data_IF_901568131757
#
_entry.id   IF_901568131757
#
_cell.length_a   1.000
_cell.length_b   1.000
_cell.length_c   1.000
_cell.angle_alpha   90.00
_cell.angle_beta   90.00
_cell.angle_gamma   90.00
#
_symmetry.space_group_name_H-M   'P 1'
#
loop_
_entity.id
_entity.type
_entity.pdbx_description
1 polymer ?
#
# COMPACT_ATOMS: atom_id res chain seq x y z
N UNK A 1 -13.82 -11.32 -9.99
CA UNK A 1 -14.77 -10.08 -9.15
C UNK A 1 -13.44 -10.94 -7.69
N UNK A 2 -12.41 -10.41 -7.20
CA UNK A 2 -12.13 -10.71 -5.85
C UNK A 2 -12.72 -10.02 -5.22
N UNK A 3 -13.05 -10.23 -4.02
CA UNK A 3 -13.33 -9.76 -3.07
C UNK A 3 -13.31 -8.88 -2.04
N UNK A 4 -14.00 -7.50 -1.42
CA UNK A 4 -12.95 -7.01 -0.54
C UNK A 4 -12.52 -7.71 0.69
N UNK A 5 -10.92 -7.80 0.87
CA UNK A 5 -10.44 -8.76 1.70
C UNK A 5 -8.87 -9.29 1.26
N UNK A 6 -8.80 -9.39 0.45
CA UNK A 6 -7.39 -9.81 -0.14
C UNK A 6 -6.10 -8.73 0.42
N UNK A 7 -5.24 -9.77 1.15
CA UNK A 7 -3.71 -8.72 1.88
C UNK A 7 -2.62 -8.99 0.94
N UNK A 8 -2.52 -7.38 0.22
CA UNK A 8 -1.55 -6.86 -0.44
C UNK A 8 -0.43 -7.77 -0.16
N UNK A 9 0.66 -8.36 -0.98
CA UNK A 9 1.48 -8.86 -0.86
C UNK A 9 3.06 -8.01 -1.17
N UNK A 10 2.22 -7.33 -2.51
CA UNK A 10 3.63 -6.66 -3.10
C UNK A 10 3.16 -5.76 -4.41
N UNK A 11 3.92 -6.37 -5.84
CA UNK A 11 3.92 -5.52 -6.84
C UNK A 11 5.04 -6.71 -7.66
N UNK A 12 4.57 -7.31 -8.32
CA UNK A 12 5.24 -7.67 -9.69
C UNK A 12 6.35 -6.44 -10.44
N UNK A 13 7.51 -7.08 -10.39
CA UNK A 13 8.76 -6.12 -10.91
C UNK A 13 9.32 -6.71 -11.87
N UNK A 14 8.71 -7.42 -12.55
CA UNK A 14 10.29 -8.53 -13.31
C UNK A 14 9.43 -9.77 -13.79
N UNK A 15 9.05 -10.09 -14.75
CA UNK A 15 8.54 -11.47 -15.00
C UNK A 15 9.32 -12.45 -16.04
N UNK A 16 9.83 -13.51 -15.70
CA UNK A 16 10.21 -14.46 -17.26
C UNK A 16 9.05 -15.80 -17.66
N UNK A 17 9.68 -16.00 -18.87
CA UNK A 17 8.66 -17.55 -19.05
C UNK A 17 7.84 -18.40 -17.60
N UNK A 18 8.51 -18.83 -16.79
CA UNK A 18 8.01 -19.57 -15.42
C UNK A 18 7.68 -19.17 -14.27
N UNK A 19 8.26 -17.77 -14.29
CA UNK A 19 8.13 -17.09 -12.65
C UNK A 19 8.33 -15.39 -12.65
N UNK A 20 7.81 -15.38 -11.94
CA UNK A 20 7.52 -13.63 -11.13
C UNK A 20 8.51 -13.34 -10.16
N UNK A 21 9.12 -11.91 -10.44
CA UNK A 21 9.82 -11.28 -9.17
C UNK A 21 8.90 -10.37 -8.52
N UNK A 22 9.02 -10.46 -7.23
CA UNK A 22 8.01 -9.58 -6.34
C UNK A 22 8.69 -8.55 -5.41
N UNK A 23 8.05 -7.55 -5.55
CA UNK A 23 9.10 -6.57 -4.36
C UNK A 23 7.66 -6.52 -3.14
N UNK A 24 8.14 -6.76 -2.27
CA UNK A 24 7.25 -7.13 -1.38
C UNK A 24 6.72 -6.01 -0.78
N UNK A 25 5.49 -5.40 0.39
CA UNK A 25 5.13 -4.40 0.54
C UNK A 25 6.40 -3.62 1.97
N UNK A 26 7.24 -4.71 2.65
CA UNK A 26 8.26 -4.12 3.71
C UNK A 26 9.54 -3.94 2.84
N UNK A 27 9.59 -4.04 1.41
CA UNK A 27 10.78 -3.71 1.06
C UNK A 27 10.74 -1.87 1.09
N UNK A 28 12.09 -1.60 0.72
CA UNK A 28 12.38 -0.21 1.14
C UNK A 28 11.94 0.87 0.16
N UNK A 29 12.07 0.04 -1.37
CA UNK A 29 11.72 1.18 -2.07
C UNK A 29 10.27 0.89 -2.73
N UNK A 30 9.31 0.01 -1.85
CA UNK A 30 8.03 -0.69 -1.85
C UNK A 30 7.40 1.16 -1.57
N UNK A 31 6.72 1.65 -2.33
CA UNK A 31 5.50 2.86 -1.64
C UNK A 31 4.07 2.40 -2.10
N UNK A 32 2.91 2.88 -1.85
CA UNK A 32 1.62 2.65 -1.84
C UNK A 32 0.84 4.11 -1.21
N UNK A 33 -0.23 4.38 -2.09
CA UNK A 33 -1.18 5.47 -1.22
C UNK A 33 -1.67 4.62 -0.72
N UNK A 34 -2.37 4.07 0.68
CA UNK A 34 -2.98 3.96 1.86
C UNK A 34 -4.16 5.11 2.22
N UNK A 35 -5.03 4.02 2.90
CA UNK A 35 -5.91 4.45 3.62
C UNK A 35 -6.41 3.99 4.81
N UNK A 36 -6.62 4.78 5.73
CA UNK A 36 -7.16 4.17 6.80
C UNK A 36 -8.84 3.31 6.94
N UNK A 37 -9.05 2.39 6.51
CA UNK A 37 -10.50 1.98 6.20
C UNK A 37 -11.97 2.18 6.99
N UNK A 38 -11.54 3.06 8.35
CA UNK A 38 -12.63 3.51 9.41
C UNK A 38 -13.05 4.93 8.98
N UNK A 39 -12.17 5.58 8.59
CA UNK A 39 -11.83 6.91 8.78
C UNK A 39 -11.37 8.09 7.31
N UNK A 40 -11.42 6.57 6.20
CA UNK A 40 -10.61 7.75 4.90
C UNK A 40 -9.50 8.37 4.91
N UNK A 41 -8.75 8.36 6.39
CA UNK A 41 -7.14 9.13 6.06
C UNK A 41 -6.13 8.46 5.10
N UNK A 42 -5.77 9.12 4.28
CA UNK A 42 -5.14 9.15 3.52
C UNK A 42 -3.58 9.95 3.69
N UNK A 43 -2.76 8.44 3.30
CA UNK A 43 -1.03 8.97 3.43
C UNK A 43 -0.34 8.25 2.53
N UNK A 44 0.51 7.73 2.58
CA UNK A 44 2.34 7.76 1.24
C UNK A 44 2.71 5.67 3.00
N UNK A 45 2.50 4.75 2.32
CA UNK A 45 2.75 3.70 2.97
C UNK A 45 4.20 3.73 2.45
N UNK A 46 5.10 3.26 3.34
CA UNK A 46 6.53 2.66 3.00
C UNK A 46 6.80 1.58 3.36
N UNK A 47 7.75 0.94 3.05
CA UNK A 47 8.67 0.02 3.67
C UNK A 47 9.88 0.37 4.11
N UNK A 48 10.45 -1.04 4.86
CA UNK A 48 11.57 -0.53 5.39
C UNK A 48 12.41 -1.64 5.85
N UNK A 49 12.19 -2.49 4.99
CA UNK A 49 12.78 -3.87 5.07
C UNK A 49 12.89 -4.92 6.26
N UNK A 50 11.81 -4.13 7.14
CA UNK A 50 11.11 -4.79 8.18
C UNK A 50 9.61 -4.22 8.46
N UNK A 51 8.86 -5.11 9.16
CA UNK A 51 7.85 -4.38 10.22
C UNK A 51 8.51 -3.58 11.17
N UNK A 52 7.32 -2.87 12.00
CA UNK A 52 6.35 -2.30 11.06
C UNK A 52 6.66 -1.28 10.07
N UNK A 53 5.98 -1.31 9.03
CA UNK A 53 5.80 -0.22 7.75
C UNK A 53 5.89 1.27 7.98
N UNK A 54 6.02 2.52 7.59
CA UNK A 54 5.85 3.64 7.84
C UNK A 54 4.57 3.79 6.76
N UNK A 55 3.76 4.79 7.55
CA UNK A 55 2.47 5.50 7.03
C UNK A 55 2.95 7.25 7.15
N UNK A 56 3.41 7.27 6.25
CA UNK A 56 3.96 9.27 6.36
C UNK A 56 2.46 9.93 5.62
N UNK A 57 2.90 11.41 5.26
CA UNK A 57 1.90 12.44 4.52
C UNK A 57 0.61 12.69 5.52
N UNK A 58 -0.07 12.05 6.33
CA UNK A 58 -1.24 12.18 7.04
C UNK A 58 -1.77 13.36 7.62
N UNK A 59 -2.71 13.68 6.86
CA UNK A 59 -3.37 15.48 7.39
C UNK A 59 -3.47 14.72 9.28
N UNK A 60 -2.96 15.69 9.74
CA UNK A 60 -3.19 16.09 11.14
C UNK A 60 -4.42 16.35 12.02
N UNK A 61 -5.36 16.75 10.61
CA UNK A 61 -7.12 16.73 10.84
C UNK A 61 -7.85 15.41 10.68
N UNK A 62 -7.08 14.26 10.22
CA UNK A 62 -7.85 13.02 10.22
C UNK A 62 -7.33 12.49 11.15
N UNK A 63 -8.36 11.62 11.35
CA UNK A 63 -8.25 10.53 12.85
C UNK A 63 -7.72 9.32 12.31
N UNK A 64 -6.52 8.95 13.09
CA UNK A 64 -6.17 7.43 12.55
C UNK A 64 -5.84 6.61 13.88
N UNK A 65 -6.86 5.98 14.16
CA UNK A 65 -7.07 5.46 15.40
C UNK A 65 -6.21 3.64 15.33
N UNK A 66 -5.30 4.33 16.84
CA UNK A 66 -4.56 2.42 17.24
C UNK A 66 -5.31 1.27 16.83
N UNK A 67 -4.77 0.12 15.89
CA UNK A 67 -5.72 -0.88 15.48
C UNK A 67 -6.32 -0.47 14.58
N UNK A 68 -6.19 0.02 13.92
CA UNK A 68 -6.73 0.88 12.81
C UNK A 68 -7.09 0.00 11.40
N UNK A 69 -7.30 -0.73 10.47
CA UNK A 69 -7.12 -1.59 9.20
C UNK A 69 -6.64 -0.25 8.13
N UNK A 70 -5.44 -0.78 7.78
CA UNK A 70 -4.80 0.56 6.46
C UNK A 70 -5.25 -0.67 5.47
N UNK A 71 -5.29 -0.03 4.50
CA UNK A 71 -6.05 -0.67 2.97
C UNK A 71 -5.26 0.52 1.87
N UNK A 72 -4.80 -0.19 0.45
CA UNK A 72 -4.66 0.43 -0.36
C UNK A 72 -5.97 1.72 -0.90
N UNK A 73 -5.32 2.56 -1.28
CA UNK A 73 -6.70 4.36 -1.25
C UNK A 73 -6.84 4.02 -2.29
N UNK A 74 -6.15 3.68 -3.52
CA UNK A 74 -6.61 3.56 -4.99
C UNK A 74 -7.10 4.67 -5.60
N UNK A 75 -6.82 5.41 -5.08
CA UNK A 75 -6.84 7.07 -5.39
C UNK A 75 -6.73 7.34 -7.17
N UNK A 76 -8.14 7.85 -7.49
CA UNK A 76 -7.68 8.39 -8.94
C UNK A 76 -7.94 9.75 -8.98
N UNK A 77 -7.30 10.26 -9.93
CA UNK A 77 -7.17 11.85 -9.29
C UNK A 77 -7.55 12.35 -11.15
N UNK A 78 -7.20 11.45 -11.71
CA UNK A 78 -7.93 12.05 -13.45
C UNK A 78 -8.18 10.60 -14.15
N UNK A 79 -8.94 11.32 -15.35
CA UNK A 79 -8.67 9.61 -16.80
C UNK A 79 -7.45 8.70 -16.69
N UNK A 80 -6.32 9.67 -16.58
CA UNK A 80 -4.80 8.92 -16.80
C UNK A 80 -4.00 8.87 -15.67
N UNK A 81 -4.27 9.43 -14.48
CA UNK A 81 -3.51 9.03 -13.32
C UNK A 81 -4.64 8.58 -12.20
N UNK A 82 -4.18 7.23 -11.88
CA UNK A 82 -4.48 6.06 -11.26
C UNK A 82 -3.70 5.42 -10.50
N UNK A 83 -4.08 4.96 -9.39
CA UNK A 83 -3.43 4.17 -8.62
C UNK A 83 -2.64 2.90 -9.20
N UNK A 84 -1.83 2.42 -8.88
CA UNK A 84 -0.82 1.28 -9.46
C UNK A 84 -1.69 0.19 -8.49
N UNK A 85 -2.60 0.21 -7.48
CA UNK A 85 -3.31 -1.05 -6.94
C UNK A 85 -4.89 -0.64 -6.71
N UNK A 86 -5.78 -1.68 -6.68
CA UNK A 86 -7.50 -0.78 -6.67
C UNK A 86 -7.15 -0.56 -5.45
N UNK A 87 -8.40 0.20 -5.34
CA UNK A 87 -9.04 0.24 -3.84
C UNK A 87 -9.32 -0.83 -2.91
N UNK A 88 -8.82 -0.83 -1.37
CA UNK A 88 -9.38 -1.63 -0.32
C UNK A 88 -8.44 -2.93 -0.40
N UNK A 89 -7.55 -3.20 -1.03
CA UNK A 89 -6.56 -4.49 -0.57
C UNK A 89 -5.94 -3.95 1.17
N UNK A 90 -6.31 -4.90 1.74
CA UNK A 90 -5.69 -4.90 3.21
C UNK A 90 -4.35 -4.69 3.37
N UNK A 91 -3.99 -4.33 3.98
CA UNK A 91 -1.99 -4.13 4.38
C UNK A 91 -1.44 -4.26 6.09
N UNK A 92 -2.12 -3.97 6.87
CA UNK A 92 -1.85 -3.97 8.12
C UNK A 92 -2.74 -3.43 8.94
N UNK A 93 -1.81 -3.13 10.04
CA UNK A 93 -2.92 -2.11 10.88
C UNK A 93 -2.19 -1.35 12.00
N UNK A 94 -2.53 -0.07 12.51
CA UNK A 94 -1.77 1.03 13.06
C UNK A 94 -2.01 0.36 14.24
N UNK A 95 -0.45 0.43 14.68
CA UNK A 95 0.29 0.37 16.10
C UNK A 95 0.57 0.95 16.87
N UNK A 96 1.36 2.31 16.19
CA UNK A 96 1.77 3.67 16.66
C UNK A 96 0.95 4.73 16.13
N UNK A 97 1.00 6.08 16.59
CA UNK A 97 0.86 7.14 15.66
C UNK A 97 2.17 8.50 16.18
N UNK A 98 2.61 8.88 15.54
CA UNK A 98 3.24 10.07 16.03
C UNK A 98 2.66 11.86 15.11
N UNK A 99 2.44 12.47 16.07
CA UNK A 99 1.87 13.84 15.95
C UNK A 99 2.25 14.93 16.87
N UNK A 100 3.13 15.21 16.16
CA UNK A 100 4.41 16.09 16.69
C UNK A 100 2.90 17.45 16.52
N UNK A 101 3.20 18.35 17.89
CA UNK A 101 1.83 20.12 17.71
C UNK A 101 2.95 20.78 16.93
N UNK A 102 2.42 21.38 15.84
CA UNK A 102 2.23 22.39 14.87
C UNK A 102 2.71 22.34 13.56
N UNK A 103 2.49 20.82 13.70
CA UNK A 103 2.73 19.89 12.52
C UNK A 103 1.43 20.35 11.46
N UNK A 104 1.48 20.35 10.15
CA UNK A 104 -0.11 19.96 9.20
C UNK A 104 0.15 18.88 8.90
N UNK A 105 1.03 17.42 8.97
CA UNK A 105 1.57 16.30 8.76
C UNK A 105 1.67 15.66 9.81
N UNK A 106 1.11 14.48 10.05
CA UNK A 106 1.85 13.61 11.43
C UNK A 106 1.88 11.93 10.40
N UNK A 107 2.25 11.14 10.86
CA UNK A 107 2.66 10.02 10.93
C UNK A 107 2.49 8.80 11.95
N UNK A 108 2.61 7.28 11.19
CA UNK A 108 1.77 6.41 11.74
C UNK A 108 2.74 5.02 11.48
N UNK A 109 2.82 4.04 12.72
CA UNK A 109 3.53 2.97 12.26
C UNK A 109 2.20 1.93 12.15
N UNK A 110 2.82 0.94 10.60
CA UNK A 110 1.63 0.10 10.42
C UNK A 110 2.09 -1.61 10.56
N UNK A 111 1.76 -2.36 11.42
CA UNK A 111 2.38 -4.23 11.18
C UNK A 111 1.68 -4.59 10.40
N UNK A 112 2.20 -5.26 9.18
CA UNK A 112 1.71 -5.91 7.79
C UNK A 112 0.94 -7.15 8.94
N UNK A 113 -0.01 -7.51 7.99
CA UNK A 113 -1.14 -8.51 8.32
C UNK A 113 -0.54 -9.69 7.70
N UNK A 114 0.24 -9.29 6.60
CA UNK A 114 0.98 -11.19 5.72
C UNK A 114 2.25 -11.66 6.99
N UNK A 115 2.25 -12.72 6.75
CA UNK A 115 3.15 -13.24 7.15
C UNK A 115 3.40 -13.82 6.10
N UNK A 116 4.37 -13.80 5.36
CA UNK A 116 5.38 -14.21 4.10
C UNK A 116 5.69 -15.73 4.74
N UNK A 117 6.74 -15.65 5.83
CA UNK A 117 7.29 -17.31 6.25
C UNK A 117 6.58 -18.63 6.33
N UNK A 118 4.98 -18.06 6.02
CA UNK A 118 3.82 -19.00 6.24
C UNK A 118 2.91 -19.19 4.48
N UNK A 119 2.90 -18.13 3.85
CA UNK A 119 2.55 -17.80 2.85
C UNK A 119 3.04 -18.67 1.75
N UNK A 120 2.11 -20.00 1.24
CA UNK A 120 2.21 -20.88 0.27
C UNK A 120 1.92 -20.51 -1.31
N UNK A 121 0.46 -19.63 -1.10
CA UNK A 121 0.24 -19.57 -2.34
C UNK A 121 0.24 -17.88 -2.51
N UNK A 122 0.10 -17.33 -4.20
CA UNK A 122 -0.16 -15.34 -3.81
C UNK A 122 -1.06 -15.77 -5.34
N UNK A 123 -1.87 -15.12 -5.69
CA UNK A 123 -2.48 -14.17 -6.58
C UNK A 123 -2.30 -12.84 -7.06
N UNK A 124 -1.81 -12.92 -8.32
CA UNK A 124 -1.55 -12.37 -9.08
C UNK A 124 -2.82 -11.81 -9.87
N UNK A 125 -2.84 -10.42 -9.76
CA UNK A 125 -3.86 -9.40 -10.49
C UNK A 125 -3.43 -9.37 -11.59
N UNK A 126 -3.60 -9.77 -13.03
CA UNK A 126 -3.33 -9.03 -14.22
C UNK A 126 -4.41 -8.16 -14.48
N UNK A 127 -4.05 -7.31 -15.90
CA UNK A 127 -4.79 -6.64 -16.98
C UNK A 127 -5.54 -5.24 -15.17
N UNK A 128 -4.79 -5.01 -14.26
CA UNK A 128 -5.37 -3.94 -13.82
C UNK A 128 -4.44 -3.04 -14.26
N UNK A 129 -5.52 -1.90 -14.88
CA UNK A 129 -5.18 -0.44 -15.93
C UNK A 129 -4.98 0.65 -14.63
N UNK A 130 -4.27 0.18 -13.67
CA UNK A 130 -3.79 1.56 -13.05
C UNK A 130 -1.92 1.74 -12.83
N UNK A 131 -1.42 2.74 -12.30
CA UNK A 131 -0.38 3.15 -12.18
C UNK A 131 -0.36 4.52 -12.87
N UNK A 132 0.87 5.13 -12.81
CA UNK A 132 1.35 5.76 -13.63
C UNK A 132 1.95 4.98 -15.42
N UNK A 133 1.74 5.29 -16.38
CA UNK A 133 2.34 5.15 -17.61
C UNK A 133 3.38 5.28 -17.38
N UNK A 134 4.54 4.03 -17.77
CA UNK A 134 5.87 3.79 -18.16
C UNK A 134 6.52 4.79 -18.94
N UNK A 135 7.44 5.58 -19.51
CA UNK A 135 8.04 5.35 -20.08
C UNK A 135 7.65 4.47 -21.42
N UNK A 136 7.05 4.87 -22.61
CA UNK A 136 6.84 4.15 -23.81
C UNK A 136 8.27 3.56 -24.14
N UNK A 137 8.04 2.30 -24.40
CA UNK A 137 9.07 1.91 -25.00
C UNK A 137 8.99 2.08 -26.39
N UNK A 138 9.71 2.80 -27.15
CA UNK A 138 9.68 3.13 -28.02
C UNK A 138 10.91 1.90 -29.09
N UNK A 139 9.91 1.15 -30.00
CA UNK A 139 11.01 -0.17 -30.93
C UNK A 139 11.93 0.27 -30.96
#
# INVERSE_FOLDING_TARGET
MIGAGGTLAGRVISVTEVSAQVRLVSDPEFTVTAEIASTGAIGLLHGRGANPLVFDDIDTLRDVPIGAEVTTSGIELSSTIRSAFPRGLSIGRVVSVSDPSGAVIKSAEVKSILELDSTRTLLVVLNYRGGLEGPSQVP
#
